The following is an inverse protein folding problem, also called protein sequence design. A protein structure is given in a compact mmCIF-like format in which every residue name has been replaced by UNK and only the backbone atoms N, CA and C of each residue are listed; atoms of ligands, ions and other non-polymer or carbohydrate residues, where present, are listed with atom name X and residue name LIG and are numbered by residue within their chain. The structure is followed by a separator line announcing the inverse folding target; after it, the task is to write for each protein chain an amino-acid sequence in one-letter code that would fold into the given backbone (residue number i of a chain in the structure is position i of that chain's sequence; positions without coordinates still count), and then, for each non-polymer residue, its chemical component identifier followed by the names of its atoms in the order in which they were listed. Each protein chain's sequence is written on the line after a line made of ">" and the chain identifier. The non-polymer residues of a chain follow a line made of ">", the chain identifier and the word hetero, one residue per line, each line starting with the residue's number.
data_IF_935594962116
#
_entry.id   IF_935594962116
#
_cell.length_a   1.000
_cell.length_b   1.000
_cell.length_c   1.000
_cell.angle_alpha   90.00
_cell.angle_beta   90.00
_cell.angle_gamma   90.00
#
_symmetry.space_group_name_H-M   'P 1'
#
loop_
_entity.id
_entity.type
_entity.pdbx_description
1 polymer ?
#
# COMPACT_ATOMS: atom_id res chain seq x y z
N UNK A 1 -11.21 17.81 16.09
CA UNK A 1 -11.88 16.72 17.25
C UNK A 1 -10.07 16.65 17.98
N UNK A 2 -10.39 17.23 19.61
CA UNK A 2 -9.43 17.55 20.68
C UNK A 2 -8.44 16.64 20.36
N UNK A 3 -9.05 15.15 20.44
CA UNK A 3 -8.19 13.86 20.60
C UNK A 3 -7.30 13.39 19.51
N UNK A 4 -7.23 14.45 18.22
CA UNK A 4 -6.40 13.93 17.39
C UNK A 4 -4.92 14.59 17.68
N UNK A 5 -3.74 14.31 17.63
CA UNK A 5 -2.35 14.48 17.45
C UNK A 5 -2.62 15.88 16.13
N UNK A 6 -1.63 16.78 16.42
CA UNK A 6 -1.05 17.57 15.36
C UNK A 6 -0.92 16.84 13.77
N UNK A 7 0.09 15.56 14.16
CA UNK A 7 -0.15 15.01 12.50
C UNK A 7 -1.15 14.20 12.02
N UNK A 8 -1.89 14.21 12.90
CA UNK A 8 -3.12 13.27 12.77
C UNK A 8 -4.30 14.68 11.98
N UNK A 9 -4.61 15.42 12.98
CA UNK A 9 -5.29 16.96 12.20
C UNK A 9 -4.03 17.71 10.67
N UNK A 10 -3.23 17.48 10.85
CA UNK A 10 -2.29 17.93 9.09
C UNK A 10 -3.04 16.99 8.24
N UNK A 11 -2.85 15.41 8.65
CA UNK A 11 -3.53 14.95 7.34
C UNK A 11 -4.80 14.64 7.19
N UNK A 12 -5.77 14.88 8.33
CA UNK A 12 -7.23 15.11 8.04
C UNK A 12 -7.73 16.34 6.84
N UNK A 13 -7.07 17.92 7.41
CA UNK A 13 -6.84 18.38 6.78
C UNK A 13 -6.66 18.62 4.94
N UNK A 14 -5.14 17.94 5.05
CA UNK A 14 -4.55 17.71 3.55
C UNK A 14 -6.15 16.61 2.76
N UNK A 15 -6.60 15.69 3.55
CA UNK A 15 -7.66 14.68 3.04
C UNK A 15 -8.48 15.93 2.11
N UNK A 16 -9.86 16.55 3.49
CA UNK A 16 -10.41 17.12 3.27
C UNK A 16 -10.35 18.35 2.06
N UNK A 17 -8.98 19.17 2.34
CA UNK A 17 -9.24 20.06 1.00
C UNK A 17 -8.70 19.49 -0.47
N UNK A 18 -7.76 18.19 -0.59
CA UNK A 18 -7.41 17.56 -1.93
C UNK A 18 -8.41 16.58 -2.12
N UNK A 19 -9.40 16.09 -1.53
CA UNK A 19 -10.37 15.11 -2.20
C UNK A 19 -11.65 14.89 -1.13
N UNK A 20 -12.27 16.39 -1.26
CA UNK A 20 -13.32 16.57 -0.81
C UNK A 20 -14.59 15.42 -1.13
N UNK A 21 -15.30 15.74 0.13
CA UNK A 21 -16.46 14.32 0.14
C UNK A 21 -17.31 14.07 -1.28
N UNK A 22 -17.55 12.89 -1.63
CA UNK A 22 -17.86 13.16 -3.15
C UNK A 22 -19.86 13.05 -3.04
N UNK A 23 -20.17 13.98 -3.66
CA UNK A 23 -21.94 13.92 -3.81
C UNK A 23 -22.69 13.08 -3.75
N UNK A 24 -21.97 11.64 -4.43
CA UNK A 24 -22.48 10.41 -4.68
C UNK A 24 -21.80 9.52 -4.38
N UNK A 25 -22.37 8.17 -3.24
CA UNK A 25 -21.79 7.50 -3.20
C UNK A 25 -21.74 6.19 -3.34
N UNK A 26 -21.47 5.63 -4.53
CA UNK A 26 -21.29 4.75 -5.39
C UNK A 26 -20.52 3.82 -4.99
N UNK A 27 -20.23 2.40 -5.01
CA UNK A 27 -18.70 1.66 -4.22
C UNK A 27 -17.92 2.33 -5.47
N UNK A 28 -18.03 2.30 -7.39
CA UNK A 28 -16.88 2.67 -8.05
C UNK A 28 -17.14 4.23 -7.72
N UNK A 29 -17.17 4.87 -7.28
CA UNK A 29 -17.07 6.41 -6.65
C UNK A 29 -15.92 6.48 -5.51
N UNK A 30 -16.51 5.31 -4.77
CA UNK A 30 -15.54 5.23 -3.39
C UNK A 30 -14.07 4.59 -3.68
N UNK A 31 -14.18 3.53 -4.53
CA UNK A 31 -12.65 2.64 -4.94
C UNK A 31 -12.62 3.96 -6.22
N UNK A 32 -12.40 4.20 -6.49
CA UNK A 32 -11.74 5.36 -7.77
C UNK A 32 -10.94 6.77 -6.51
N UNK A 33 -12.01 6.80 -5.74
CA UNK A 33 -11.35 7.99 -4.31
C UNK A 33 -10.39 7.50 -3.94
N UNK A 34 -10.42 6.23 -2.96
CA UNK A 34 -9.58 5.40 -2.41
C UNK A 34 -8.53 5.24 -3.13
N UNK A 35 -8.06 4.84 -4.39
CA UNK A 35 -7.35 4.64 -5.67
C UNK A 35 -6.25 5.89 -5.24
N UNK A 36 -7.16 7.01 -6.10
CA UNK A 36 -6.60 8.47 -6.29
C UNK A 36 -5.94 9.49 -4.73
N UNK A 37 -6.72 9.04 -3.83
CA UNK A 37 -6.32 9.40 -2.34
C UNK A 37 -3.99 8.74 -2.34
N UNK A 38 -4.82 6.93 -2.38
CA UNK A 38 -3.17 6.51 -2.19
C UNK A 38 -2.00 6.60 -3.38
N UNK A 39 -3.04 6.95 -4.42
CA UNK A 39 -1.41 7.65 -5.66
C UNK A 39 -1.44 8.80 -5.36
N UNK A 40 -1.77 9.76 -4.77
CA UNK A 40 -1.27 11.02 -4.28
C UNK A 40 -0.38 10.75 -2.93
N UNK A 41 -0.59 10.07 -2.04
CA UNK A 41 0.42 9.34 -1.10
C UNK A 41 1.73 9.11 -1.53
N UNK A 42 1.62 7.84 -2.46
CA UNK A 42 2.70 7.09 -2.67
C UNK A 42 3.41 8.39 -3.62
N UNK A 43 3.02 9.19 -4.39
CA UNK A 43 3.83 9.59 -4.92
C UNK A 43 4.97 10.82 -4.16
N UNK A 44 4.77 10.78 -2.89
CA UNK A 44 5.75 11.08 -2.07
C UNK A 44 7.14 10.08 -1.96
N UNK A 45 7.32 8.49 -1.81
CA UNK A 45 7.99 7.81 -1.66
C UNK A 45 8.09 7.03 -2.94
N UNK A 46 7.73 7.00 -4.13
CA UNK A 46 7.44 6.72 -4.94
C UNK A 46 9.37 6.67 -5.38
N UNK A 47 10.60 5.42 -5.94
CA UNK A 47 11.60 5.44 -5.90
C UNK A 47 12.25 5.59 -5.27
N UNK A 48 12.02 5.56 -3.68
CA UNK A 48 12.87 5.22 -2.32
C UNK A 48 13.19 3.98 -2.02
N UNK A 49 12.40 3.04 -2.92
CA UNK A 49 12.52 1.30 -2.68
C UNK A 49 14.22 1.01 -2.93
N UNK A 50 14.86 0.35 -2.67
CA UNK A 50 16.11 -0.27 -3.03
C UNK A 50 16.18 -1.84 -3.18
N UNK A 51 15.67 -2.05 -4.16
CA UNK A 51 15.45 -3.55 -4.78
C UNK A 51 14.28 -3.96 -5.76
N UNK A 52 14.02 -4.94 -6.21
CA UNK A 52 13.24 -5.66 -7.35
C UNK A 52 11.51 -5.76 -6.96
N UNK A 53 10.99 -5.28 -7.96
CA UNK A 53 9.31 -5.59 -7.79
C UNK A 53 9.01 -6.38 -9.06
N UNK A 54 8.20 -7.43 -8.69
CA UNK A 54 7.93 -8.70 -9.48
C UNK A 54 6.77 -9.04 -10.06
N UNK A 55 5.66 -8.73 -11.04
CA UNK A 55 4.40 -9.32 -10.90
C UNK A 55 4.10 -10.49 -11.02
N UNK A 56 3.40 -10.83 -10.34
CA UNK A 56 3.31 -12.80 -10.64
C UNK A 56 1.12 -13.31 -10.97
N UNK A 57 1.19 -14.26 -11.25
CA UNK A 57 0.20 -14.49 -10.90
C UNK A 57 -0.11 -15.95 -10.31
N UNK A 58 -0.58 -16.17 -9.75
CA UNK A 58 -0.46 -17.63 -8.67
C UNK A 58 -2.07 -18.33 -9.08
N UNK A 59 -1.62 -19.28 -9.77
CA UNK A 59 -3.07 -20.38 -9.69
C UNK A 59 -3.64 -21.43 -8.34
N UNK A 60 -4.76 -20.99 -8.18
CA UNK A 60 -5.65 -21.39 -7.31
C UNK A 60 -6.21 -22.79 -7.15
N UNK A 61 -7.03 -22.48 -8.51
CA UNK A 61 -7.58 -23.24 -9.61
C UNK A 61 -7.92 -23.24 -10.91
N UNK A 62 -8.85 -24.19 -11.36
CA UNK A 62 -8.66 -23.87 -13.22
C UNK A 62 -8.88 -23.10 -13.47
N UNK A 63 -9.75 -22.16 -12.89
CA UNK A 63 -10.29 -20.91 -13.80
C UNK A 63 -9.96 -19.62 -12.95
N UNK A 64 -9.65 -19.71 -11.95
CA UNK A 64 -8.77 -18.44 -10.98
C UNK A 64 -7.22 -18.40 -10.46
N UNK A 65 -7.26 -17.13 -10.92
CA UNK A 65 -5.59 -16.65 -10.93
C UNK A 65 -6.11 -15.33 -9.70
N UNK A 66 -4.87 -15.71 -9.22
CA UNK A 66 -4.90 -14.38 -7.91
C UNK A 66 -3.45 -13.81 -8.62
N UNK A 67 -3.58 -12.24 -8.70
CA UNK A 67 -1.85 -11.74 -9.21
C UNK A 67 -1.65 -11.23 -7.65
N UNK A 68 0.01 -11.40 -7.71
CA UNK A 68 0.21 -10.95 -6.56
C UNK A 68 1.61 -10.01 -7.20
N UNK A 69 2.23 -9.08 -6.40
CA UNK A 69 3.38 -8.33 -6.32
C UNK A 69 4.57 -8.82 -5.12
N UNK A 70 5.61 -9.14 -5.97
CA UNK A 70 6.63 -9.62 -4.99
C UNK A 70 7.68 -8.46 -4.92
N UNK A 71 7.91 -8.10 -3.61
CA UNK A 71 9.02 -7.21 -3.49
C UNK A 71 10.13 -7.65 -2.46
N UNK A 72 11.04 -7.43 -3.73
CA UNK A 72 12.58 -8.12 -3.06
C UNK A 72 13.50 -7.26 -2.17
N UNK A 73 13.96 -6.58 -1.38
CA UNK A 73 15.20 -5.93 -0.79
C UNK A 73 16.14 -6.06 -1.51
N UNK A 74 17.20 -4.76 -2.24
CA UNK A 74 18.45 -5.39 -2.41
C UNK A 74 19.20 -6.06 -0.99
N UNK A 75 20.33 -6.69 -1.27
CA UNK A 75 21.17 -7.83 -0.55
C UNK A 75 20.60 -8.53 0.45
N UNK A 76 19.30 -8.97 -0.17
CA UNK A 76 18.63 -10.41 0.76
C UNK A 76 19.19 -11.17 0.41
N UNK A 77 19.77 -12.03 1.97
CA UNK A 77 21.16 -12.98 2.44
C UNK A 77 20.14 -14.38 2.93
N UNK A 78 18.95 -14.02 3.39
CA UNK A 78 18.05 -15.15 3.56
C UNK A 78 17.17 -15.52 3.57
N UNK A 79 16.42 -16.09 3.32
CA UNK A 79 14.87 -17.28 2.92
C UNK A 79 14.04 -16.72 4.16
N UNK A 80 13.46 -15.43 4.24
CA UNK A 80 12.33 -14.89 4.79
C UNK A 80 11.38 -14.13 4.04
N UNK A 81 10.23 -14.61 3.97
CA UNK A 81 8.67 -14.16 3.19
C UNK A 81 7.84 -13.63 4.58
N UNK A 82 7.23 -12.08 3.78
CA UNK A 82 5.88 -11.59 4.63
C UNK A 82 5.00 -11.40 3.40
N UNK A 83 3.96 -12.07 3.90
CA UNK A 83 2.71 -12.13 3.01
C UNK A 83 1.68 -11.35 3.69
N UNK A 84 1.60 -9.96 2.53
CA UNK A 84 1.18 -8.70 2.98
C UNK A 84 -0.83 -8.81 2.02
N UNK A 85 -1.93 -8.46 2.98
CA UNK A 85 -2.99 -8.33 2.43
C UNK A 85 -3.31 -6.67 3.00
N UNK A 86 -3.87 -6.16 1.75
CA UNK A 86 -4.09 -4.66 1.78
C UNK A 86 -5.44 -4.45 2.54
N UNK A 87 -5.62 -3.70 3.13
CA UNK A 87 -6.94 -2.63 3.81
C UNK A 87 -7.83 -2.36 2.97
N UNK A 88 -8.84 -1.86 3.51
CA UNK A 88 -9.79 -1.10 2.17
C UNK A 88 -11.46 -1.91 2.31
N UNK A 89 -12.00 -2.47 3.79
CA UNK A 89 -13.14 -3.22 4.00
C UNK A 89 -13.55 -3.77 2.92
N UNK A 90 -12.68 -5.03 2.51
CA UNK A 90 -12.73 -5.89 1.30
C UNK A 90 -13.63 -5.36 -0.18
N UNK A 91 -13.70 -3.92 -0.11
CA UNK A 91 -14.76 -3.36 -1.21
C UNK A 91 -13.90 -2.30 -2.10
N UNK A 92 -12.36 -1.70 -1.32
CA UNK A 92 -11.95 -0.62 -2.10
C UNK A 92 -10.20 -1.42 -2.09
N UNK A 93 -9.62 -0.32 -2.52
CA UNK A 93 -7.90 -0.39 -2.67
C UNK A 93 -7.33 -1.42 -3.14
N UNK A 94 -6.06 -1.62 -3.97
CA UNK A 94 -5.42 -2.49 -4.28
C UNK A 94 -3.93 -2.62 -3.66
N UNK A 95 -3.47 -3.64 -4.29
CA UNK A 95 -1.87 -3.70 -4.43
C UNK A 95 -1.01 -2.58 -4.39
N UNK A 96 -1.42 -1.77 -5.54
CA UNK A 96 -1.05 -0.48 -5.65
C UNK A 96 -0.84 0.55 -4.81
N UNK A 97 -1.76 0.05 -4.17
CA UNK A 97 -2.24 1.56 -3.19
C UNK A 97 -1.60 1.68 -1.64
N UNK A 98 -0.71 0.54 -1.67
CA UNK A 98 -0.35 0.04 -0.35
C UNK A 98 1.08 -0.31 -0.71
N UNK A 99 1.55 -0.13 -2.09
CA UNK A 99 2.69 -0.25 -2.52
C UNK A 99 3.97 0.51 -1.55
N UNK A 100 3.66 1.92 -1.13
CA UNK A 100 4.68 2.24 -0.59
C UNK A 100 4.25 1.74 0.83
N UNK A 101 3.63 1.45 2.08
CA UNK A 101 3.74 0.76 3.48
C UNK A 101 4.24 -0.99 2.87
N UNK A 102 4.18 -1.49 1.77
CA UNK A 102 5.18 -2.84 1.76
C UNK A 102 6.23 -2.67 1.12
N UNK A 103 6.81 -1.18 0.55
CA UNK A 103 8.20 -1.19 0.28
C UNK A 103 8.88 -0.99 1.40
N UNK A 104 8.24 -0.22 2.00
CA UNK A 104 8.89 0.24 3.65
C UNK A 104 8.50 -0.62 4.42
N UNK A 105 7.70 -1.87 4.65
CA UNK A 105 8.46 -3.38 5.56
C UNK A 105 8.91 -3.83 5.26
N UNK A 106 9.35 -4.06 3.59
CA UNK A 106 10.37 -4.74 2.79
C UNK A 106 11.80 -4.31 3.32
N UNK A 107 12.08 -3.05 3.07
CA UNK A 107 13.52 -2.42 4.00
C UNK A 107 13.39 -2.92 5.36
N UNK A 108 12.91 -2.53 6.17
CA UNK A 108 12.78 -2.69 7.61
C UNK A 108 12.96 -4.24 8.01
N UNK A 109 12.31 -4.76 7.60
CA UNK A 109 12.34 -6.47 8.16
C UNK A 109 13.97 -6.85 7.31
N UNK A 110 14.26 -6.27 5.87
CA UNK A 110 15.75 -6.63 5.95
C UNK A 110 16.77 -6.39 6.48
N UNK A 111 16.65 -5.02 7.94
CA UNK A 111 17.62 -4.44 8.71
C UNK A 111 17.80 -5.54 9.53
N UNK A 112 16.32 -5.78 10.35
CA UNK A 112 16.21 -6.71 11.49
C UNK A 112 16.92 -7.72 11.01
N UNK A 113 17.00 -8.23 9.85
CA UNK A 113 17.64 -9.64 9.82
C UNK A 113 18.96 -9.47 9.96
N UNK A 114 19.83 -8.31 9.71
CA UNK A 114 21.14 -8.54 9.69
C UNK A 114 21.83 -8.35 11.43
N UNK A 115 20.91 -7.61 11.76
CA UNK A 115 21.53 -7.08 13.47
C UNK A 115 21.20 -8.38 14.50
N UNK A 116 20.52 -9.48 13.49
CA UNK A 116 20.09 -11.04 14.70
C UNK A 116 21.00 -12.09 14.10
#
# INVERSE_FOLDING_TARGET
>A
DPRLCDEALAYAQFITENFPAPKNLTLEVMRQRSENVHAKINEKLIGTFKGTEEERKIKVDEDTEIPITIYTPADVKKDKMVLYFHGGGWTQCSRKTHQTIVNMLAEYFFRLSIEM
#
